data_IF_579617131967
#
_entry.id   IF_579617131967
#
_cell.length_a   1.000
_cell.length_b   1.000
_cell.length_c   1.000
_cell.angle_alpha   90.00
_cell.angle_beta   90.00
_cell.angle_gamma   90.00
#
_symmetry.space_group_name_H-M   'P 1'
#
loop_
_entity.id
_entity.type
_entity.pdbx_description
1 polymer ?
#
# COMPACT_ATOMS: atom_id res chain seq x y z
N UNK A 1 -16.16 -16.65 15.82
CA UNK A 1 -15.09 -16.15 15.99
C UNK A 1 -15.47 -15.17 17.03
N UNK A 2 -14.88 -14.54 18.27
CA UNK A 2 -15.62 -13.65 18.96
C UNK A 2 -14.85 -12.19 18.17
N UNK A 3 -15.90 -11.33 17.86
CA UNK A 3 -16.19 -9.32 17.67
C UNK A 3 -15.14 -8.97 18.32
N UNK A 4 -13.76 -9.06 19.16
CA UNK A 4 -12.93 -8.43 19.61
C UNK A 4 -13.12 -6.96 19.06
N UNK A 5 -13.63 -5.91 18.62
CA UNK A 5 -13.15 -5.11 17.75
C UNK A 5 -12.44 -3.92 18.95
N UNK A 6 -11.30 -3.58 18.34
CA UNK A 6 -10.42 -3.22 18.75
C UNK A 6 -11.03 -1.61 18.97
N UNK A 7 -11.27 -1.42 20.46
CA UNK A 7 -12.50 0.39 20.44
C UNK A 7 -10.53 1.08 20.57
N UNK A 8 -11.19 2.37 19.65
CA UNK A 8 -10.41 3.38 19.26
C UNK A 8 -10.83 4.13 20.80
N UNK A 9 -9.80 5.07 20.88
CA UNK A 9 -9.74 5.92 22.36
C UNK A 9 -10.59 6.98 22.02
N UNK A 10 -11.52 7.36 23.32
CA UNK A 10 -12.61 8.48 22.96
C UNK A 10 -11.97 9.67 21.98
N UNK A 11 -12.46 10.11 21.50
CA UNK A 11 -12.51 11.62 20.65
C UNK A 11 -11.30 11.33 19.31
N UNK A 12 -10.68 10.43 19.37
CA UNK A 12 -10.00 10.49 18.11
C UNK A 12 -10.54 10.24 16.67
N UNK A 13 -9.97 10.39 15.79
CA UNK A 13 -10.65 10.48 14.31
C UNK A 13 -10.73 9.39 14.03
N UNK A 14 -9.31 8.59 14.08
CA UNK A 14 -9.12 7.09 13.34
C UNK A 14 -8.41 6.20 14.39
N UNK A 15 -8.41 5.13 14.31
CA UNK A 15 -6.78 4.34 15.03
C UNK A 15 -5.33 4.13 14.35
N UNK A 16 -6.06 4.56 12.93
CA UNK A 16 -4.63 5.16 12.23
C UNK A 16 -4.63 6.03 11.36
N UNK A 17 -3.92 6.66 10.87
CA UNK A 17 -3.46 7.99 9.97
C UNK A 17 -2.27 6.88 8.91
N UNK A 18 -2.67 7.46 7.57
CA UNK A 18 -1.80 6.98 6.73
C UNK A 18 -1.22 7.88 5.44
N UNK A 19 -0.15 8.66 5.71
CA UNK A 19 0.00 10.04 4.61
C UNK A 19 0.90 9.27 3.84
N UNK A 20 0.71 9.41 2.32
CA UNK A 20 0.68 9.04 1.09
C UNK A 20 -0.26 7.77 0.79
N UNK A 21 -0.49 7.67 -0.23
CA UNK A 21 -1.60 6.68 -0.92
C UNK A 21 -0.75 6.07 -1.84
N UNK A 22 0.19 5.78 -2.25
CA UNK A 22 1.21 4.80 -3.12
C UNK A 22 0.86 3.18 -2.48
N UNK A 23 1.53 2.66 -3.01
CA UNK A 23 1.50 0.63 -2.95
C UNK A 23 1.89 0.32 -1.61
N UNK A 24 2.54 1.24 -1.12
CA UNK A 24 2.47 0.84 0.33
C UNK A 24 1.70 1.60 2.08
N UNK A 25 1.35 2.54 1.00
CA UNK A 25 0.41 2.92 1.85
C UNK A 25 -0.99 2.16 1.66
N UNK A 26 -1.39 2.16 0.32
CA UNK A 26 -2.73 1.45 0.24
C UNK A 26 -2.92 0.05 0.12
N UNK A 27 -1.29 -0.49 0.58
CA UNK A 27 -1.64 -2.08 1.04
C UNK A 27 -1.67 -1.97 2.54
N UNK A 28 -1.02 -0.78 3.42
CA UNK A 28 -0.89 -1.24 4.45
C UNK A 28 -2.79 0.20 5.07
N UNK A 29 -3.05 0.65 4.32
CA UNK A 29 -4.48 0.60 4.53
C UNK A 29 -5.34 -0.33 5.21
N UNK A 30 -5.23 -1.10 3.38
CA UNK A 30 -6.18 -2.45 2.98
C UNK A 30 -5.85 -3.49 4.35
N UNK A 31 -4.75 -3.44 4.96
CA UNK A 31 -4.48 -4.72 5.51
C UNK A 31 -5.23 -4.23 7.06
N UNK A 32 -4.82 -3.21 7.60
CA UNK A 32 -5.23 -2.38 8.99
C UNK A 32 -6.88 -2.62 8.88
N UNK A 33 -7.53 -1.96 7.90
CA UNK A 33 -8.87 -2.00 7.89
C UNK A 33 -9.79 -3.45 7.66
N UNK A 34 -9.05 -4.45 6.93
CA UNK A 34 -9.20 -5.94 7.09
C UNK A 34 -9.48 -6.46 8.75
N UNK A 35 -8.64 -5.62 9.65
CA UNK A 35 -8.36 -6.23 11.15
C UNK A 35 -9.09 -5.37 12.13
N UNK A 36 -10.00 -5.01 11.21
CA UNK A 36 -10.84 -3.93 11.80
C UNK A 36 -10.76 -2.55 12.26
N UNK A 37 -9.63 -2.27 12.05
CA UNK A 37 -9.02 -0.95 12.89
C UNK A 37 -9.76 0.41 12.05
N UNK A 38 -9.64 1.29 11.79
CA UNK A 38 -10.15 2.50 11.42
C UNK A 38 -9.07 3.39 11.11
N UNK A 39 -9.26 3.57 9.24
CA UNK A 39 -7.78 4.02 8.62
C UNK A 39 -8.38 4.82 8.30
N UNK A 40 -7.92 6.44 8.86
CA UNK A 40 -7.54 7.25 7.38
C UNK A 40 -6.54 7.62 6.62
N UNK A 41 -6.26 7.42 5.15
CA UNK A 41 -5.50 7.88 4.80
C UNK A 41 -5.18 8.92 3.90
N UNK A 42 -4.73 9.44 3.73
CA UNK A 42 -4.55 10.99 2.94
C UNK A 42 -3.42 11.01 1.77
N UNK A 43 -3.89 11.54 0.47
CA UNK A 43 -2.55 11.63 -0.61
C UNK A 43 -2.96 13.28 -1.02
N UNK A 44 -2.13 13.75 -1.50
CA UNK A 44 -1.51 15.10 -1.91
C UNK A 44 -2.07 14.89 -3.32
N UNK A 45 -1.94 13.76 -4.39
CA UNK A 45 -2.60 13.87 -5.40
C UNK A 45 -3.60 13.54 -5.55
N UNK A 46 -4.42 13.83 -6.70
CA UNK A 46 -5.77 14.05 -7.14
C UNK A 46 -6.38 12.56 -7.48
N UNK A 47 -5.19 11.80 -8.21
CA UNK A 47 -5.08 10.24 -8.02
C UNK A 47 -3.67 9.64 -8.36
N UNK A 48 -4.03 8.23 -9.18
CA UNK A 48 -2.64 7.57 -8.90
C UNK A 48 -1.39 8.75 -9.86
N UNK A 49 -0.67 8.30 -9.33
CA UNK A 49 0.60 8.53 -10.14
C UNK A 49 0.53 7.99 -11.49
N UNK A 50 0.97 8.46 -12.49
CA UNK A 50 0.91 7.81 -13.98
C UNK A 50 2.15 7.29 -14.36
N UNK A 51 2.73 7.00 -13.76
CA UNK A 51 4.31 6.74 -14.11
C UNK A 51 4.73 5.33 -13.14
N UNK A 52 5.28 4.64 -13.54
CA UNK A 52 5.67 3.15 -13.01
C UNK A 52 7.09 3.65 -12.07
N UNK A 53 7.18 3.53 -10.88
CA UNK A 53 8.37 3.93 -10.03
C UNK A 53 9.04 2.55 -9.90
N UNK A 54 8.47 1.46 -9.58
CA UNK A 54 9.08 -0.10 -9.20
C UNK A 54 8.23 -1.04 -10.46
N UNK A 55 8.80 -1.75 -11.03
CA UNK A 55 8.89 -2.65 -12.10
C UNK A 55 8.41 -4.39 -11.73
N UNK A 56 9.17 -4.92 -10.40
CA UNK A 56 9.35 -6.08 -9.79
C UNK A 56 8.34 -5.93 -8.64
N UNK A 57 7.85 -7.16 -8.38
CA UNK A 57 7.36 -7.47 -6.79
C UNK A 57 7.69 -9.34 -6.41
N UNK A 58 7.60 -9.37 -5.65
CA UNK A 58 7.98 -10.65 -4.65
C UNK A 58 6.43 -11.31 -4.57
N UNK A 59 6.61 -12.44 -4.13
CA UNK A 59 6.07 -13.25 -3.82
C UNK A 59 5.28 -13.03 -2.48
N UNK A 60 5.90 -12.14 -1.45
CA UNK A 60 5.63 -11.81 -0.14
C UNK A 60 4.29 -10.89 -0.30
N UNK A 61 4.42 -9.82 -1.03
CA UNK A 61 3.35 -9.12 -1.73
C UNK A 61 2.61 -9.96 -2.60
N UNK A 62 2.73 -10.75 -3.37
CA UNK A 62 1.29 -11.62 -3.84
C UNK A 62 1.11 -12.55 -2.42
N UNK A 63 1.04 -13.04 -1.85
CA UNK A 63 0.79 -13.31 -0.62
C UNK A 63 0.07 -11.88 0.35
N UNK A 64 0.22 -10.88 0.55
CA UNK A 64 -0.29 -9.90 1.20
C UNK A 64 -1.60 -9.70 -0.17
N UNK A 65 -1.41 -10.04 -1.25
CA UNK A 65 -2.65 -9.45 -1.95
C UNK A 65 -3.53 -10.70 -2.16
N UNK A 66 -3.29 -11.75 -1.89
CA UNK A 66 -3.71 -13.19 -1.18
C UNK A 66 -4.53 -12.91 0.24
N UNK A 67 -3.97 -12.41 1.39
CA UNK A 67 -4.94 -12.11 2.11
C UNK A 67 -5.70 -11.01 2.14
N UNK A 68 -5.93 -10.14 1.40
CA UNK A 68 -6.69 -9.23 0.93
C UNK A 68 -7.91 -9.47 -0.09
N UNK A 69 -7.21 -10.82 -0.88
CA UNK A 69 -8.59 -11.49 -1.31
C UNK A 69 -8.72 -10.71 -2.71
N UNK A 70 -7.25 -10.39 -3.43
CA UNK A 70 -7.61 -9.64 -4.59
C UNK A 70 -6.17 -10.42 -5.23
N UNK A 71 -5.97 -11.49 -5.20
CA UNK A 71 -4.56 -12.10 -5.85
C UNK A 71 -5.49 -12.75 -7.07
N UNK A 72 -6.58 -12.75 -7.39
CA UNK A 72 -6.96 -13.24 -8.83
C UNK A 72 -7.18 -12.15 -9.46
N UNK A 73 -7.27 -10.48 -8.91
CA UNK A 73 -7.56 -9.45 -9.72
C UNK A 73 -5.74 -9.30 -9.81
N UNK A 74 -5.12 -9.48 -9.12
CA UNK A 74 -3.38 -8.58 -9.37
C UNK A 74 -2.62 -9.95 -10.84
N UNK A 75 -3.04 -11.15 -10.63
CA UNK A 75 -2.84 -12.14 -11.44
C UNK A 75 -2.67 -11.97 -12.98
N UNK A 76 -3.58 -11.41 -14.16
CA UNK A 76 -3.75 -10.61 -14.87
C UNK A 76 -2.43 -9.77 -15.40
N UNK A 77 -2.24 -8.63 -14.23
CA UNK A 77 -1.00 -7.48 -14.38
C UNK A 77 0.46 -7.85 -14.31
N UNK A 78 0.49 -8.95 -13.90
CA UNK A 78 1.78 -9.73 -13.42
C UNK A 78 1.99 -10.69 -14.52
N UNK A 79 3.26 -10.43 -14.72
CA UNK A 79 4.63 -11.61 -15.63
C UNK A 79 5.53 -12.13 -14.50
N UNK A 80 5.79 -13.29 -15.01
CA UNK A 80 7.30 -13.91 -14.80
C UNK A 80 8.31 -13.16 -14.99
N UNK A 81 9.16 -13.06 -13.60
CA UNK A 81 10.69 -12.55 -14.37
C UNK A 81 11.51 -13.23 -15.29
N UNK A 82 11.83 -13.02 -16.28
CA UNK A 82 12.60 -13.49 -17.17
C UNK A 82 13.98 -13.29 -16.89
N UNK A 83 14.85 -14.54 -17.05
CA UNK A 83 16.32 -14.45 -16.51
C UNK A 83 17.53 -13.18 -16.91
N UNK A 84 17.57 -12.81 -16.54
CA UNK A 84 18.59 -11.01 -16.70
C UNK A 84 19.93 -11.15 -16.70
N UNK A 85 20.91 -10.30 -17.16
CA UNK A 85 21.91 -10.42 -17.55
C UNK A 85 22.99 -9.38 -16.89
N UNK A 86 23.91 -9.16 -16.03
CA UNK A 86 24.23 -7.90 -15.87
C UNK A 86 25.80 -8.01 -16.31
N UNK A 87 26.07 -7.07 -17.83
CA UNK A 87 27.63 -7.52 -18.95
C UNK A 87 28.32 -5.84 -18.17
N UNK A 88 29.17 -6.68 -18.15
CA UNK A 88 30.21 -4.95 -18.25
C UNK A 88 30.46 -4.26 -19.46
N UNK A 89 31.10 -3.10 -19.47
CA UNK A 89 31.53 -2.56 -20.55
C UNK A 89 31.85 -3.23 -21.60
N UNK A 90 32.81 -4.14 -21.09
CA UNK A 90 33.27 -5.47 -22.15
C UNK A 90 32.42 -6.67 -22.63
N UNK A 91 31.15 -6.47 -23.02
CA UNK A 91 30.70 -7.08 -22.84
C UNK A 91 30.34 -8.54 -21.43
N UNK A 92 31.84 -8.64 -20.74
CA UNK A 92 31.63 -10.07 -19.92
C UNK A 92 30.39 -10.17 -19.19
N UNK A 93 30.48 -11.19 -18.98
CA UNK A 93 28.53 -11.47 -17.86
C UNK A 93 29.71 -11.42 -16.58
N UNK A 94 28.83 -10.22 -15.51
CA UNK A 94 29.12 -9.91 -14.26
C UNK A 94 28.61 -11.03 -13.44
N UNK A 95 26.84 -10.89 -13.53
CA UNK A 95 26.13 -11.92 -12.68
C UNK A 95 24.84 -11.98 -13.71
N UNK A 96 24.46 -13.39 -13.36
CA UNK A 96 22.74 -13.64 -14.12
C UNK A 96 21.90 -13.76 -12.95
N UNK A 97 21.32 -13.39 -13.18
CA UNK A 97 19.41 -13.77 -12.77
C UNK A 97 18.86 -14.39 -13.03
N UNK A 98 18.84 -16.06 -12.73
CA UNK A 98 17.53 -16.86 -13.25
C UNK A 98 16.20 -17.23 -12.54
N UNK A 99 15.29 -17.01 -13.10
CA UNK A 99 13.85 -17.28 -12.56
C UNK A 99 13.95 -18.80 -12.11
N UNK A 100 13.62 -18.99 -10.58
CA UNK A 100 13.09 -19.72 -10.26
C UNK A 100 12.17 -20.67 -10.68
N UNK A 101 12.35 -22.30 -10.95
CA UNK A 101 11.26 -22.94 -11.42
C UNK A 101 10.20 -23.48 -10.46
N UNK A 102 9.01 -23.44 -10.83
CA UNK A 102 8.00 -24.40 -10.21
C UNK A 102 8.58 -25.74 -9.47
N UNK A 103 8.07 -26.41 -8.41
CA UNK A 103 6.48 -25.99 -6.94
C UNK A 103 7.93 -24.56 -5.95
N UNK A 104 6.88 -23.86 -5.96
CA UNK A 104 7.30 -22.59 -5.28
C UNK A 104 6.68 -22.69 -3.60
N UNK A 105 8.02 -22.84 -2.77
CA UNK A 105 7.42 -22.55 -1.70
C UNK A 105 6.93 -21.81 -1.02
N UNK A 106 6.30 -21.04 -1.41
CA UNK A 106 5.28 -19.94 -0.68
C UNK A 106 3.86 -20.08 -1.47
N UNK A 107 3.92 -21.04 -2.48
CA UNK A 107 2.55 -20.85 -3.61
C UNK A 107 2.57 -19.99 -4.69
N UNK A 108 3.76 -18.88 -4.76
CA UNK A 108 3.94 -17.59 -5.59
C UNK A 108 5.43 -17.55 -6.23
N UNK A 109 5.10 -17.20 -7.69
CA UNK A 109 6.98 -17.55 -8.20
C UNK A 109 7.49 -16.12 -7.17
N UNK A 110 8.94 -16.46 -7.04
CA UNK A 110 9.34 -15.70 -6.28
C UNK A 110 9.85 -14.16 -6.72
N UNK A 111 9.70 -13.80 -7.64
CA UNK A 111 10.15 -12.82 -8.56
C UNK A 111 8.86 -12.33 -10.02
N UNK A 112 8.36 -11.29 -9.83
CA UNK A 112 7.47 -10.92 -10.73
C UNK A 112 7.36 -9.46 -11.48
N UNK A 113 7.09 -9.29 -12.56
CA UNK A 113 7.26 -7.93 -13.05
C UNK A 113 5.89 -7.65 -13.75
N UNK A 114 5.85 -6.40 -13.08
CA UNK A 114 4.31 -5.68 -13.22
C UNK A 114 3.96 -4.23 -13.36
N UNK A 115 2.91 -4.12 -13.85
CA UNK A 115 2.81 -2.26 -14.09
C UNK A 115 2.29 -1.80 -12.82
N UNK A 116 3.08 -0.54 -12.13
CA UNK A 116 2.68 -0.25 -11.06
C UNK A 116 1.31 0.28 -11.17
N UNK A 117 0.85 1.80 -11.67
CA UNK A 117 -0.67 2.23 -11.80
C UNK A 117 -1.70 1.16 -12.02
N UNK A 118 -1.80 0.28 -13.09
CA UNK A 118 -2.46 -1.03 -12.69
C UNK A 118 -2.70 -1.52 -11.65
N UNK A 119 -1.53 -1.91 -11.15
CA UNK A 119 -1.72 -2.31 -9.40
C UNK A 119 -2.00 -2.07 -8.58
N UNK A 120 -1.74 -0.41 -8.43
CA UNK A 120 -2.42 0.32 -7.39
C UNK A 120 -3.62 0.42 -7.79
N UNK A 121 -3.94 0.39 -9.13
CA UNK A 121 -5.76 0.97 -9.39
C UNK A 121 -6.69 -0.29 -8.55
N UNK A 122 -6.05 -1.98 -8.55
CA UNK A 122 -6.84 -3.03 -8.21
C UNK A 122 -6.49 -2.54 -6.26
N UNK A 123 -5.74 -2.18 -5.52
CA UNK A 123 -5.44 -1.64 -4.51
C UNK A 123 -6.54 -1.04 -4.16
N UNK A 124 -6.84 0.57 -4.90
CA UNK A 124 -7.59 1.49 -4.56
C UNK A 124 -8.54 1.45 -4.53
N UNK A 125 -9.18 -0.04 -5.46
CA UNK A 125 -10.56 -0.34 -5.35
C UNK A 125 -10.69 -1.21 -4.59
N UNK A 126 -10.03 -2.23 -4.25
CA UNK A 126 -10.00 -2.67 -2.67
C UNK A 126 -10.02 -2.41 -1.62
N UNK A 127 -9.56 -0.58 -1.39
CA UNK A 127 -9.93 0.31 -0.45
C UNK A 127 -11.26 1.01 -0.32
N UNK A 128 -12.04 1.09 -1.43
CA UNK A 128 -13.36 1.79 -1.80
C UNK A 128 -14.73 0.45 -1.33
N UNK A 129 -13.89 -0.53 -1.11
CA UNK A 129 -14.68 -2.29 -0.44
C UNK A 129 -14.82 -1.97 1.16
N UNK A 130 -14.35 -1.02 1.50
CA UNK A 130 -13.76 -1.67 3.21
C UNK A 130 -14.45 -0.13 3.76
N UNK A 131 -15.57 -0.24 4.74
CA UNK A 131 -16.02 0.66 5.64
C UNK A 131 -15.67 1.35 5.97
N UNK A 132 -14.16 0.71 6.93
CA UNK A 132 -13.50 1.24 7.55
C UNK A 132 -12.05 2.10 7.37
N UNK A 133 -12.30 2.08 6.42
CA UNK A 133 -10.69 2.94 5.72
C UNK A 133 -11.78 3.95 4.91
N UNK A 134 -11.20 5.51 5.16
CA UNK A 134 -11.36 6.10 4.30
C UNK A 134 -10.27 6.63 3.97
N UNK A 135 -10.73 7.26 2.57
CA UNK A 135 -9.28 7.61 1.52
C UNK A 135 -9.62 8.70 0.87
N UNK A 136 -9.02 10.06 1.40
CA UNK A 136 -9.11 11.03 0.99
C UNK A 136 -7.80 11.76 0.07
N UNK A 137 -7.90 11.91 -1.27
CA UNK A 137 -7.48 12.29 -2.52
C UNK A 137 -7.55 13.90 -2.13
N UNK A 138 -6.14 14.19 -3.04
CA UNK A 138 -6.01 16.14 -3.00
C UNK A 138 -6.19 16.30 -1.55
N UNK A 139 -5.49 15.66 -0.73
CA UNK A 139 -5.48 16.10 0.78
C UNK A 139 -4.09 16.35 1.23
N UNK A 140 -3.43 17.28 1.61
CA UNK A 140 -1.71 17.72 2.06
C UNK A 140 -1.65 17.53 3.33
N UNK A 141 -1.17 16.40 3.91
CA UNK A 141 -0.25 16.77 5.17
C UNK A 141 0.83 18.17 5.41
N UNK A 142 0.60 18.79 5.96
CA UNK A 142 1.64 19.55 6.14
C UNK A 142 2.61 19.17 7.51
N UNK A 143 1.84 19.27 8.33
CA UNK A 143 2.58 18.65 9.65
C UNK A 143 1.76 17.62 10.25
N UNK A 144 2.87 16.93 10.71
CA UNK A 144 2.60 16.10 11.93
C UNK A 144 3.36 16.20 13.06
N UNK A 145 2.68 15.86 14.62
CA UNK A 145 2.83 15.35 15.67
C UNK A 145 2.64 14.72 16.61
N UNK A 146 2.62 14.23 17.80
CA UNK A 146 2.67 13.39 18.49
C UNK A 146 2.65 14.09 20.11
N UNK A 147 1.39 13.77 20.81
CA UNK A 147 1.52 13.39 22.20
C UNK A 147 1.39 13.11 23.17
N UNK A 148 0.99 12.55 24.30
CA UNK A 148 1.31 11.68 25.30
C UNK A 148 0.68 10.47 25.09
N UNK A 149 -0.61 10.68 24.21
CA UNK A 149 -1.90 9.52 24.36
C UNK A 149 -2.08 9.43 22.55
N UNK A 150 -1.68 10.13 21.82
CA UNK A 150 -2.15 9.99 20.54
C UNK A 150 -0.85 10.89 19.90
N UNK A 151 -1.18 10.74 18.22
CA UNK A 151 -0.83 11.26 17.04
C UNK A 151 -1.92 12.16 16.50
N UNK A 152 -1.26 13.31 15.59
CA UNK A 152 -2.00 14.04 14.46
C UNK A 152 -1.58 14.80 13.24
N UNK A 153 -1.99 15.02 12.80
CA UNK A 153 -1.77 15.72 10.96
C UNK A 153 -2.47 16.67 11.06
N UNK A 154 -2.04 17.96 10.33
CA UNK A 154 -2.57 18.88 9.81
C UNK A 154 -2.97 18.79 8.75
N UNK A 155 -3.92 18.29 7.83
CA UNK A 155 -4.15 18.44 6.62
C UNK A 155 -5.00 19.34 5.82
N UNK A 156 -4.40 19.57 4.82
CA UNK A 156 -5.00 20.79 3.73
C UNK A 156 -5.57 19.92 2.90
N UNK A 157 -6.94 20.81 2.52
CA UNK A 157 -7.68 19.89 1.51
C UNK A 157 -7.62 20.81 0.19
N UNK A 158 -8.23 20.07 -0.94
CA UNK A 158 -8.62 20.67 -1.86
C UNK A 158 -9.20 22.33 -2.29
N UNK A 159 -9.99 22.42 -1.11
CA UNK A 159 -10.74 23.22 -1.12
C UNK A 159 -9.77 24.38 -0.23
N UNK A 160 -8.86 24.60 0.05
CA UNK A 160 -7.98 24.93 1.19
C UNK A 160 -8.10 25.01 2.12
N UNK A 161 -9.08 24.44 2.78
CA UNK A 161 -9.48 23.81 4.64
C UNK A 161 -8.65 23.50 4.96
N UNK A 162 -7.91 23.77 5.95
CA UNK A 162 -6.71 23.27 7.08
C UNK A 162 -7.82 22.69 8.42
N UNK A 163 -7.30 21.25 8.29
CA UNK A 163 -8.26 20.61 9.64
C UNK A 163 -7.34 19.57 10.74
N UNK A 164 -7.29 19.59 11.48
CA UNK A 164 -6.31 18.63 12.16
C UNK A 164 -7.45 17.66 12.60
N UNK A 165 -6.00 16.48 12.78
CA UNK A 165 -7.11 14.89 12.71
C UNK A 165 -6.16 14.28 13.79
N UNK A 166 -6.51 13.37 14.30
CA UNK A 166 -6.19 12.61 15.43
C UNK A 166 -6.40 11.34 15.32
N UNK A 167 -5.13 10.71 15.58
CA UNK A 167 -5.08 8.92 16.00
C UNK A 167 -4.55 8.32 16.92
N UNK A 168 -4.44 7.03 17.20
CA UNK A 168 -3.29 6.40 18.12
C UNK A 168 -2.20 5.95 17.75
N UNK A 169 -1.81 6.15 15.85
CA UNK A 169 -0.73 5.82 15.26
C UNK A 169 -0.76 6.53 14.08
N UNK A 170 0.06 6.89 13.42
CA UNK A 170 0.82 7.44 12.19
C UNK A 170 1.72 6.94 11.43
N UNK A 171 1.20 6.18 10.04
CA UNK A 171 2.06 5.78 9.18
C UNK A 171 2.55 6.66 8.01
N UNK A 172 3.84 7.31 7.41
CA UNK A 172 4.19 8.21 6.43
C UNK A 172 5.44 7.13 5.16
#
# INVERSE_FOLDING_TARGET
MSSDRPLRAAGLDAHVLIVGLGPTGAAAAALLGARGLEVRAYDRLPDLYPLPRAIGLDHEVMRVMQELGIAERVLPLVALYRPSEYRGMQGQLIKRLDAAPPPYRTGWPPNLVFDQPEFEQVLRARLGEMPRVKVQLSAEVLGVGQETDHVWADVRTSSGQMRRVSAEYLLA
#
